data_IF_586745645235
#
_entry.id   IF_586745645235
#
_cell.length_a   1.000
_cell.length_b   1.000
_cell.length_c   1.000
_cell.angle_alpha   90.00
_cell.angle_beta   90.00
_cell.angle_gamma   90.00
#
_symmetry.space_group_name_H-M   'P 1'
#
loop_
_entity.id
_entity.type
_entity.pdbx_description
1 polymer ?
#
# COMPACT_ATOMS: atom_id res chain seq x y z
N UNK A 1 -14.85 -7.18 -14.01
CA UNK A 1 -14.14 -8.25 -14.85
C UNK A 1 -12.37 -7.67 -15.08
N UNK A 2 -12.07 -6.61 -15.57
CA UNK A 2 -10.76 -5.97 -15.76
C UNK A 2 -9.99 -6.22 -14.49
N UNK A 3 -10.60 -5.87 -13.37
CA UNK A 3 -9.73 -5.68 -11.82
C UNK A 3 -9.45 -7.02 -11.62
N UNK A 4 -10.44 -7.51 -11.78
CA UNK A 4 -10.06 -9.25 -11.22
C UNK A 4 -9.26 -9.82 -11.97
N UNK A 5 -8.96 -9.80 -13.35
CA UNK A 5 -8.45 -9.91 -14.23
C UNK A 5 -6.86 -9.79 -14.12
N UNK A 6 -6.91 -8.35 -13.59
CA UNK A 6 -5.57 -7.93 -12.78
C UNK A 6 -5.00 -8.52 -12.22
N UNK A 7 -5.93 -9.11 -11.01
CA UNK A 7 -5.37 -9.03 -9.46
C UNK A 7 -4.83 -10.92 -9.53
N UNK A 8 -5.49 -11.34 -10.01
CA UNK A 8 -4.97 -12.77 -11.20
C UNK A 8 -3.71 -12.74 -11.29
N UNK A 9 -3.58 -11.87 -12.42
CA UNK A 9 -2.13 -11.29 -12.79
C UNK A 9 -0.81 -11.51 -11.84
N UNK A 10 -1.69 -10.44 -11.00
CA UNK A 10 -0.65 -10.13 -9.58
C UNK A 10 -0.39 -11.28 -8.86
N UNK A 11 -1.02 -12.30 -8.61
CA UNK A 11 -1.44 -13.58 -7.74
C UNK A 11 -0.42 -14.34 -8.88
N UNK A 12 -0.06 -14.65 -9.91
CA UNK A 12 0.64 -15.17 -10.68
C UNK A 12 2.20 -14.40 -10.66
N UNK A 13 2.27 -13.58 -11.21
CA UNK A 13 3.35 -13.05 -10.63
C UNK A 13 4.09 -12.73 -9.67
N UNK A 14 3.45 -12.29 -8.51
CA UNK A 14 4.39 -12.65 -7.50
C UNK A 14 3.54 -13.34 -5.90
N UNK A 15 2.47 -14.10 -5.78
CA UNK A 15 2.50 -15.11 -4.94
C UNK A 15 3.24 -15.86 -4.52
N UNK A 16 4.38 -16.46 -5.34
CA UNK A 16 5.57 -17.55 -5.15
C UNK A 16 6.73 -16.76 -4.79
N UNK A 17 6.53 -15.65 -5.12
CA UNK A 17 7.98 -15.28 -5.02
C UNK A 17 8.63 -14.85 -3.55
N UNK A 18 10.02 -15.06 -3.64
CA UNK A 18 10.30 -15.00 -2.00
C UNK A 18 11.22 -13.32 -2.56
N UNK A 19 10.95 -12.18 -1.72
CA UNK A 19 11.70 -10.81 -1.33
C UNK A 19 12.14 -11.23 -0.74
N UNK A 20 13.60 -10.83 -0.86
CA UNK A 20 15.20 -10.94 0.02
C UNK A 20 15.18 -9.88 0.71
N UNK A 21 14.66 -8.26 0.01
CA UNK A 21 14.94 -7.08 0.86
C UNK A 21 13.82 -6.83 1.49
N UNK A 22 13.63 -5.77 2.74
CA UNK A 22 12.76 -5.27 2.99
C UNK A 22 11.71 -3.92 2.22
N UNK A 23 12.68 -3.82 1.58
CA UNK A 23 11.91 -2.89 -0.11
C UNK A 23 11.43 -3.88 -0.84
N UNK A 24 11.83 -5.02 -1.43
CA UNK A 24 11.14 -5.82 -2.60
C UNK A 24 10.13 -6.50 -1.72
N UNK A 25 9.94 -7.33 -0.69
CA UNK A 25 8.76 -7.16 0.27
C UNK A 25 7.98 -6.35 0.24
N UNK A 26 8.04 -5.11 0.52
CA UNK A 26 6.90 -4.05 0.57
C UNK A 26 6.20 -4.12 -0.88
N UNK A 27 7.31 -4.04 -1.78
CA UNK A 27 6.38 -3.67 -3.45
C UNK A 27 5.62 -4.72 -3.28
N UNK A 28 6.14 -6.33 -3.17
CA UNK A 28 5.42 -6.97 -3.17
C UNK A 28 4.09 -7.35 -2.77
N UNK A 29 4.26 -7.54 -1.41
CA UNK A 29 2.99 -6.92 -0.38
C UNK A 29 1.77 -6.26 -0.82
N UNK A 30 2.47 -4.88 -1.20
CA UNK A 30 1.56 -3.91 -1.72
C UNK A 30 0.75 -3.88 -3.17
N UNK A 31 0.90 -4.76 -3.82
CA UNK A 31 0.53 -5.48 -5.06
C UNK A 31 -0.60 -6.52 -4.36
N UNK A 32 0.30 -7.31 -3.43
CA UNK A 32 -0.63 -8.67 -3.26
C UNK A 32 -1.72 -8.14 -2.28
N UNK A 33 -1.49 -7.36 -1.19
CA UNK A 33 -2.82 -7.45 -0.54
C UNK A 33 -4.66 -7.10 -1.46
N UNK A 34 -3.73 -5.73 -1.96
CA UNK A 34 -5.43 -5.76 -3.00
C UNK A 34 -5.93 -6.43 -3.71
N UNK A 35 -5.07 -7.29 -4.06
CA UNK A 35 -5.23 -8.26 -5.12
C UNK A 35 -6.26 -9.60 -4.11
N UNK A 36 -5.61 -9.76 -3.06
CA UNK A 36 -6.51 -10.78 -2.35
C UNK A 36 -7.62 -10.26 -1.87
N UNK A 37 -7.74 -8.71 -1.66
CA UNK A 37 -9.20 -8.61 -1.13
C UNK A 37 -10.49 -8.03 -2.19
N UNK A 38 -9.91 -8.09 -3.39
CA UNK A 38 -10.53 -7.95 -4.65
C UNK A 38 -10.95 -9.41 -5.08
N UNK A 39 -10.41 -10.22 -4.85
CA UNK A 39 -11.06 -11.79 -5.01
C UNK A 39 -11.30 -12.64 -4.18
N UNK A 40 -11.63 -12.00 -2.65
CA UNK A 40 -12.43 -11.99 -1.62
C UNK A 40 -11.13 -13.26 -0.73
N UNK A 41 -10.39 -13.50 -0.98
CA UNK A 41 -9.37 -13.88 -0.50
C UNK A 41 -8.93 -14.11 0.84
N UNK A 42 -9.96 -14.25 1.57
CA UNK A 42 -9.58 -13.11 2.93
C UNK A 42 -9.04 -13.88 3.79
N UNK A 43 -8.78 -15.28 3.89
CA UNK A 43 -7.74 -16.03 4.75
C UNK A 43 -6.38 -15.55 4.47
N UNK A 44 -6.00 -15.50 3.07
CA UNK A 44 -4.70 -14.95 2.48
C UNK A 44 -4.56 -13.39 2.72
N UNK A 45 -5.46 -12.70 2.48
CA UNK A 45 -5.68 -11.21 3.09
C UNK A 45 -5.07 -10.86 4.47
N UNK A 46 -5.73 -11.65 5.56
CA UNK A 46 -5.99 -11.58 6.98
C UNK A 46 -4.24 -12.21 7.23
N UNK A 47 -3.61 -12.90 6.57
CA UNK A 47 -2.45 -13.71 6.81
C UNK A 47 -1.78 -12.63 6.24
N UNK A 48 -1.99 -12.15 5.41
CA UNK A 48 -0.93 -10.67 4.31
C UNK A 48 -1.00 -9.80 5.56
N UNK A 49 -1.85 -9.34 6.16
CA UNK A 49 -2.04 -8.19 6.73
C UNK A 49 -1.07 -8.12 7.71
N UNK A 50 -1.21 -8.95 8.25
CA UNK A 50 -0.95 -9.14 9.61
C UNK A 50 0.79 -9.27 9.78
N UNK A 51 1.12 -9.83 8.52
CA UNK A 51 2.72 -9.51 8.02
C UNK A 51 3.38 -8.50 7.42
N UNK A 52 2.70 -7.63 6.46
CA UNK A 52 2.81 -5.93 6.56
C UNK A 52 2.98 -5.41 8.04
N UNK A 53 1.88 -5.30 9.05
CA UNK A 53 1.79 -4.64 10.59
C UNK A 53 3.05 -5.15 11.22
N UNK A 54 3.55 -6.80 10.84
CA UNK A 54 4.41 -7.03 11.99
C UNK A 54 5.89 -5.90 11.53
N UNK A 55 5.94 -6.35 9.88
CA UNK A 55 7.12 -5.43 8.96
C UNK A 55 7.27 -4.02 9.63
N UNK A 56 6.47 -3.06 9.76
CA UNK A 56 6.17 -1.69 9.55
C UNK A 56 7.27 -0.70 10.23
N UNK A 57 7.32 -1.27 12.00
CA UNK A 57 8.35 -0.70 12.46
C UNK A 57 9.90 -0.76 11.90
N UNK A 58 10.33 -2.13 11.01
CA UNK A 58 11.35 -2.45 10.76
C UNK A 58 11.60 -1.35 9.29
N UNK A 59 10.62 -0.99 8.58
CA UNK A 59 10.73 -0.52 7.37
C UNK A 59 11.10 0.54 7.38
N UNK A 60 13.05 0.98 7.29
CA UNK A 60 13.55 2.31 7.48
C UNK A 60 13.23 3.33 6.09
N UNK A 61 13.13 2.81 4.76
CA UNK A 61 12.75 3.61 3.98
C UNK A 61 11.49 4.48 3.80
N UNK A 62 11.96 5.80 3.88
CA UNK A 62 10.40 6.54 3.83
C UNK A 62 9.44 6.01 2.52
N UNK A 63 9.97 5.73 1.97
CA UNK A 63 9.09 5.50 0.51
C UNK A 63 8.58 4.52 0.86
N UNK A 64 9.42 2.75 1.15
CA UNK A 64 8.84 1.84 1.18
C UNK A 64 7.75 2.24 2.48
N UNK A 65 8.34 2.47 3.54
CA UNK A 65 6.89 2.80 4.62
C UNK A 65 5.85 3.09 4.52
N UNK A 66 5.85 4.53 3.73
CA UNK A 66 4.72 5.06 2.79
C UNK A 66 4.04 4.19 2.10
N UNK A 67 4.66 3.27 1.27
CA UNK A 67 4.00 2.46 0.22
C UNK A 67 2.98 1.63 1.26
N UNK A 68 3.72 0.87 1.82
CA UNK A 68 2.92 -0.14 2.52
C UNK A 68 2.14 0.78 3.50
N UNK A 69 2.18 2.02 4.11
CA UNK A 69 0.84 2.99 4.94
C UNK A 69 -0.45 2.73 3.79
N UNK A 70 -0.11 3.81 3.02
CA UNK A 70 -1.06 3.66 1.65
C UNK A 70 -1.79 2.74 1.37
N UNK A 71 -1.00 1.30 1.15
CA UNK A 71 -2.06 0.26 1.14
C UNK A 71 -2.65 -0.09 2.49
N UNK A 72 -2.16 -0.72 2.85
CA UNK A 72 -2.95 -1.25 4.29
C UNK A 72 -4.14 0.07 4.94
N UNK A 73 -4.06 1.49 4.31
CA UNK A 73 -5.20 2.20 4.22
C UNK A 73 -5.76 2.22 3.52
N UNK A 74 -5.74 1.64 2.57
CA UNK A 74 -7.10 1.73 1.24
C UNK A 74 -7.57 0.13 1.09
N UNK A 75 -6.33 -0.74 1.75
CA UNK A 75 -6.88 -1.76 1.77
C UNK A 75 -7.92 -2.34 3.76
N UNK A 76 -7.72 -1.49 4.30
CA UNK A 76 -8.42 -1.64 5.99
C UNK A 76 -9.54 -0.40 6.37
N UNK A 77 -9.67 0.52 5.23
CA UNK A 77 -10.20 1.54 5.78
C UNK A 77 -9.73 2.49 7.09
N UNK A 78 -8.71 2.23 7.58
CA UNK A 78 -7.99 2.60 8.95
C UNK A 78 -7.40 3.89 9.48
N UNK A 79 -8.13 4.71 9.95
CA UNK A 79 -7.82 5.56 10.36
C UNK A 79 -6.43 6.30 10.78
N UNK A 80 -5.73 4.62 11.40
CA UNK A 80 -4.83 4.99 11.98
C UNK A 80 -3.70 4.84 10.99
N UNK A 81 -4.06 4.19 9.95
CA UNK A 81 -2.78 3.65 9.31
C UNK A 81 -3.27 5.06 7.68
N UNK A 82 -4.25 5.56 7.75
CA UNK A 82 -4.52 7.50 7.52
C UNK A 82 -3.05 8.01 7.53
N UNK A 83 -3.76 8.59 9.08
CA UNK A 83 -2.88 9.27 9.70
C UNK A 83 -1.34 9.73 9.68
N UNK A 84 -0.98 7.98 9.97
CA UNK A 84 0.57 7.56 9.41
C UNK A 84 1.28 7.63 7.96
N UNK A 85 -0.35 7.46 6.95
CA UNK A 85 0.26 7.53 5.53
C UNK A 85 0.76 8.97 5.24
N UNK A 86 0.04 9.91 5.97
CA UNK A 86 -0.44 11.26 5.94
C UNK A 86 0.82 12.06 6.25
N UNK A 87 1.62 11.80 7.26
CA UNK A 87 2.83 12.15 8.44
C UNK A 87 4.08 11.86 7.57
N UNK A 88 4.42 11.03 6.80
CA UNK A 88 5.07 10.53 5.63
C UNK A 88 5.18 10.88 4.51
N UNK A 89 3.96 11.11 4.13
CA UNK A 89 3.75 11.60 2.64
C UNK A 89 3.10 13.54 2.01
N UNK A 90 2.78 14.02 3.10
CA UNK A 90 2.69 15.28 3.13
C UNK A 90 3.77 16.05 3.16
N UNK A 91 5.00 15.83 3.84
CA UNK A 91 6.52 16.65 3.74
C UNK A 91 7.03 16.65 1.78
N UNK A 92 6.37 15.66 1.39
CA UNK A 92 7.01 15.40 -0.31
C UNK A 92 6.24 16.37 -0.98
N UNK A 93 5.07 16.77 -0.53
CA UNK A 93 4.34 17.91 -1.14
C UNK A 93 4.42 18.90 -1.43
N UNK A 94 5.67 19.66 -0.17
CA UNK A 94 6.52 21.01 -0.37
C UNK A 94 7.76 20.38 -1.07
N UNK A 95 7.83 19.67 -1.91
CA UNK A 95 9.36 19.41 -2.50
C UNK A 95 9.56 20.21 -3.66
N UNK A 96 10.56 20.65 -3.82
CA UNK A 96 10.42 21.46 -5.72
C UNK A 96 10.66 20.96 -6.47
N UNK A 97 10.89 19.71 -6.48
CA UNK A 97 10.99 18.11 -7.73
C UNK A 97 10.67 16.61 -6.86
N UNK A 98 10.26 16.63 -6.28
CA UNK A 98 9.41 15.23 -6.02
C UNK A 98 9.70 14.24 -7.11
N UNK A 99 11.13 12.91 -6.86
CA UNK A 99 10.55 11.70 -7.47
C UNK A 99 9.54 11.24 -7.73
N UNK A 100 9.25 10.84 -9.46
CA UNK A 100 8.01 10.13 -9.64
C UNK A 100 7.42 9.43 -8.98
N UNK A 101 8.73 8.40 -8.04
CA UNK A 101 8.19 7.41 -6.95
C UNK A 101 7.28 8.46 -6.14
N UNK A 102 7.67 9.65 -5.31
CA UNK A 102 6.61 10.30 -4.40
C UNK A 102 5.55 10.94 -4.60
N UNK A 103 5.71 11.31 -5.51
CA UNK A 103 4.08 11.97 -6.96
C UNK A 103 3.42 10.74 -7.04
N UNK A 104 3.55 9.14 -7.40
CA UNK A 104 2.88 8.76 -7.02
C UNK A 104 2.38 7.84 -6.07
N UNK A 105 2.59 8.33 -4.92
CA UNK A 105 2.29 7.96 -3.27
C UNK A 105 1.57 8.97 -3.33
N UNK A 106 1.59 10.37 -3.34
CA UNK A 106 0.83 11.33 -3.01
C UNK A 106 -0.73 11.18 -4.11
N UNK A 107 -0.48 10.61 -5.25
CA UNK A 107 -1.54 10.33 -5.73
C UNK A 107 -2.57 9.65 -5.39
N UNK A 108 -2.23 8.28 -4.99
CA UNK A 108 -2.89 7.46 -4.48
C UNK A 108 -2.93 7.53 -3.12
N UNK A 109 -2.46 8.27 -2.04
CA UNK A 109 -3.30 8.37 -1.09
C UNK A 109 -4.27 9.63 -0.99
N UNK A 110 -4.21 10.69 -2.45
CA UNK A 110 -4.95 11.03 -2.56
C UNK A 110 -6.33 10.54 -3.00
N UNK A 111 -6.14 9.67 -3.69
CA UNK A 111 -7.19 8.28 -4.18
C UNK A 111 -7.90 8.00 -3.41
N UNK A 112 -7.36 7.76 -2.27
CA UNK A 112 -7.97 7.00 -0.91
C UNK A 112 -8.65 7.57 -0.55
N UNK A 113 -8.28 8.69 -0.19
CA UNK A 113 -9.05 9.41 0.63
C UNK A 113 -10.33 10.35 0.12
N UNK A 114 -10.34 9.81 -1.11
CA UNK A 114 -11.57 10.30 -1.98
C UNK A 114 -12.65 9.41 -2.26
N UNK A 115 -11.91 8.40 -2.55
CA UNK A 115 -13.14 7.05 -2.46
C UNK A 115 -13.74 6.32 -1.15
N UNK A 116 -12.44 7.31 -0.04
CA UNK A 116 -13.45 6.45 1.61
C UNK A 116 -13.95 7.59 2.04
N UNK A 117 -14.05 8.39 1.27
CA UNK A 117 -14.88 9.75 1.51
C UNK A 117 -14.35 10.17 2.96
N UNK A 118 -13.16 10.70 3.04
CA UNK A 118 -12.45 11.02 4.20
C UNK A 118 -11.59 12.12 3.56
N UNK A 119 -12.06 12.93 1.99
CA UNK A 119 -11.26 14.53 1.92
C UNK A 119 -11.83 15.28 3.01
N UNK A 120 -10.95 15.76 3.63
CA UNK A 120 -11.63 17.29 4.62
C UNK A 120 -12.18 18.49 3.73
N UNK A 121 -13.53 18.43 3.66
CA UNK A 121 -13.93 19.49 2.80
C UNK A 121 -13.89 20.94 3.33
#
# INVERSE_FOLDING_TARGET
EEDTRLALEVLRSYGSLRAETDVMRCKVYSSLLPAYKLLGEEDEFVRLLATMRSMLPAVKAAQSRALLLVTLYGCTDSALYRQMAHEVVDPWRGESSPKKSKLSLIRRLDDCDRWLKHEIS
#
